data_IF_862556833581
#
_entry.id   IF_862556833581
#
_cell.length_a   1.000
_cell.length_b   1.000
_cell.length_c   1.000
_cell.angle_alpha   90.00
_cell.angle_beta   90.00
_cell.angle_gamma   90.00
#
_symmetry.space_group_name_H-M   'P 1'
#
loop_
_entity.id
_entity.type
_entity.pdbx_description
1 polymer ?
#
# COMPACT_ATOMS: atom_id res chain seq x y z
N UNK A 1 40.99 9.11 31.81
CA UNK A 1 40.17 8.90 30.26
C UNK A 1 39.03 8.27 30.09
N UNK A 2 38.07 9.13 30.17
CA UNK A 2 36.97 8.85 30.10
C UNK A 2 36.24 8.13 29.40
N UNK A 3 35.83 6.98 29.02
CA UNK A 3 35.42 5.95 28.26
C UNK A 3 34.19 6.99 28.00
N UNK A 4 34.15 7.35 26.19
CA UNK A 4 32.51 7.75 26.25
C UNK A 4 32.21 6.43 25.57
N UNK A 5 30.56 6.32 25.77
CA UNK A 5 29.83 5.09 25.91
C UNK A 5 29.18 5.40 24.38
N UNK A 6 29.88 5.76 23.14
CA UNK A 6 28.93 6.05 22.21
C UNK A 6 28.82 4.30 21.55
N UNK A 7 27.59 4.37 21.80
CA UNK A 7 26.58 2.85 21.68
C UNK A 7 26.11 3.60 19.89
N UNK A 8 27.55 2.85 19.29
CA UNK A 8 27.10 3.10 17.35
C UNK A 8 25.91 2.40 17.18
N UNK A 9 24.61 2.79 17.08
CA UNK A 9 23.27 2.22 17.24
C UNK A 9 23.55 2.35 15.55
N UNK A 10 23.40 1.13 14.92
CA UNK A 10 23.18 1.57 12.96
C UNK A 10 22.36 2.42 12.47
N UNK A 11 23.09 3.21 11.91
CA UNK A 11 22.41 4.67 11.47
C UNK A 11 21.16 3.86 10.03
N UNK A 12 21.55 2.53 9.65
CA UNK A 12 20.88 1.38 8.89
C UNK A 12 19.70 1.04 9.63
N UNK A 13 18.66 2.02 9.79
CA UNK A 13 17.46 1.98 10.03
C UNK A 13 16.66 0.98 8.97
N UNK A 14 15.61 -0.43 9.24
CA UNK A 14 15.08 -0.86 8.48
C UNK A 14 15.30 -0.01 6.90
N UNK A 15 14.99 -1.30 6.08
CA UNK A 15 15.47 -1.22 4.40
C UNK A 15 14.32 -0.46 3.91
N UNK A 16 14.19 0.66 3.45
CA UNK A 16 13.57 1.45 3.11
C UNK A 16 12.24 1.38 2.05
N UNK A 17 12.46 -0.02 1.33
CA UNK A 17 11.61 -0.77 0.30
C UNK A 17 10.48 -1.37 1.17
N UNK A 18 11.19 -1.75 2.13
CA UNK A 18 10.01 -2.60 3.20
C UNK A 18 9.21 -1.60 3.86
N UNK A 19 8.83 -0.83 3.81
CA UNK A 19 7.94 0.52 3.92
C UNK A 19 6.64 0.52 2.76
N UNK A 20 7.10 0.27 1.26
CA UNK A 20 6.73 0.44 0.27
C UNK A 20 5.79 -1.24 0.34
N UNK A 21 6.64 -1.91 1.01
CA UNK A 21 6.62 -3.64 0.56
C UNK A 21 4.60 -3.47 1.53
N UNK A 22 5.25 -3.18 2.71
CA UNK A 22 3.93 -3.05 3.99
C UNK A 22 2.78 -2.62 3.28
N UNK A 23 2.98 -0.98 3.04
CA UNK A 23 2.41 0.05 2.16
C UNK A 23 1.21 -1.01 1.07
N UNK A 24 2.00 -1.42 0.17
CA UNK A 24 1.43 -2.32 -0.54
C UNK A 24 0.67 -3.79 -0.20
N UNK A 25 0.96 -4.29 0.61
CA UNK A 25 -0.06 -5.27 0.96
C UNK A 25 -1.17 -4.55 2.25
N UNK A 26 -0.77 -3.65 2.77
CA UNK A 26 -2.30 -2.94 3.04
C UNK A 26 -3.02 -2.80 2.30
N UNK A 27 -2.49 -2.06 0.95
CA UNK A 27 -3.54 -1.40 0.10
C UNK A 27 -4.53 -2.57 -0.48
N UNK A 28 -3.50 -4.06 -0.73
CA UNK A 28 -3.75 -4.96 -1.11
C UNK A 28 -5.24 -5.66 -0.67
N UNK A 29 -5.25 -5.75 0.90
CA UNK A 29 -5.77 -6.43 1.54
C UNK A 29 -7.16 -5.27 1.50
N UNK A 30 -7.06 -4.38 1.95
CA UNK A 30 -8.19 -3.26 1.86
C UNK A 30 -9.15 -3.38 0.67
N UNK A 31 -8.30 -3.62 -0.70
CA UNK A 31 -8.65 -3.40 -1.90
C UNK A 31 -9.67 -4.84 -2.24
N UNK A 32 -9.05 -5.79 -1.79
CA UNK A 32 -9.65 -7.33 -2.14
C UNK A 32 -10.66 -7.21 -1.36
N UNK A 33 -11.35 -6.93 0.14
CA UNK A 33 -12.01 -6.44 1.15
C UNK A 33 -13.08 -5.42 0.29
N UNK A 34 -12.97 -4.50 0.01
CA UNK A 34 -13.60 -3.31 -0.36
C UNK A 34 -14.05 -4.19 -1.89
N UNK A 35 -13.32 -4.85 -2.83
CA UNK A 35 -13.68 -5.46 -4.28
C UNK A 35 -14.81 -6.85 -3.17
N UNK A 36 -14.66 -7.70 -2.42
CA UNK A 36 -15.59 -8.25 -2.26
C UNK A 36 -17.15 -8.08 -2.29
N UNK A 37 -17.00 -6.84 -1.33
CA UNK A 37 -18.27 -6.37 -0.74
C UNK A 37 -18.99 -5.70 -1.99
N UNK A 38 -18.27 -4.75 -2.63
CA UNK A 38 -18.71 -4.53 -4.04
C UNK A 38 -19.25 -5.66 -5.27
N UNK A 39 -18.63 -6.07 -5.63
CA UNK A 39 -18.87 -7.56 -6.17
C UNK A 39 -19.98 -8.27 -5.94
N UNK A 40 -20.68 -8.63 -4.62
CA UNK A 40 -21.67 -9.13 -3.63
C UNK A 40 -22.62 -8.16 -4.11
N UNK A 41 -22.86 -6.90 -4.42
CA UNK A 41 -23.65 -5.71 -4.91
C UNK A 41 -24.27 -6.36 -6.04
N UNK A 42 -23.87 -6.85 -6.90
CA UNK A 42 -23.61 -7.13 -8.56
C UNK A 42 -23.61 -9.04 -8.78
N UNK A 43 -23.84 -9.69 -8.09
CA UNK A 43 -23.76 -11.28 -7.40
C UNK A 43 -25.10 -12.28 -8.65
N UNK A 44 -26.14 -11.21 -8.13
CA UNK A 44 -27.54 -11.75 -9.13
C UNK A 44 -27.65 -11.10 -10.19
N UNK A 45 -26.50 -10.31 -10.88
CA UNK A 45 -26.53 -9.58 -11.94
C UNK A 45 -25.94 -9.98 -13.20
N UNK A 46 -24.31 -10.39 -12.64
CA UNK A 46 -23.41 -11.07 -13.45
C UNK A 46 -23.20 -12.09 -13.65
N UNK A 47 -22.81 -12.56 -14.79
CA UNK A 47 -22.03 -14.52 -14.57
C UNK A 47 -20.89 -14.17 -13.55
N UNK A 48 -20.45 -15.27 -13.31
CA UNK A 48 -19.25 -15.67 -12.24
C UNK A 48 -18.17 -15.38 -13.27
N UNK A 49 -17.98 -15.29 -14.88
CA UNK A 49 -16.65 -14.43 -15.08
C UNK A 49 -16.50 -12.98 -15.09
N UNK A 50 -17.59 -12.82 -15.50
CA UNK A 50 -17.97 -11.14 -15.26
C UNK A 50 -17.54 -10.60 -13.84
N UNK A 51 -18.08 -11.36 -12.91
CA UNK A 51 -18.13 -11.07 -10.98
C UNK A 51 -16.52 -10.63 -11.11
N UNK A 52 -15.75 -12.33 -11.24
CA UNK A 52 -13.91 -11.77 -11.30
C UNK A 52 -13.18 -10.98 -12.19
N UNK A 53 -13.58 -10.51 -13.31
CA UNK A 53 -13.17 -8.94 -13.90
C UNK A 53 -13.32 -7.84 -13.05
N UNK A 54 -14.48 -7.87 -12.42
CA UNK A 54 -15.12 -6.99 -11.68
C UNK A 54 -14.65 -7.13 -10.23
N UNK A 55 -13.91 -8.04 -10.06
CA UNK A 55 -13.07 -8.22 -8.69
C UNK A 55 -11.45 -7.58 -8.56
N UNK A 56 -11.18 -8.01 -10.12
CA UNK A 56 -9.78 -7.60 -9.86
C UNK A 56 -9.86 -6.01 -10.19
N UNK A 57 -10.64 -5.67 -11.31
CA UNK A 57 -10.70 -4.43 -11.70
C UNK A 57 -11.32 -3.29 -10.81
N UNK A 58 -11.47 -3.74 -9.46
CA UNK A 58 -12.34 -2.83 -8.48
C UNK A 58 -10.51 -2.81 -7.80
N UNK A 59 -10.10 -3.61 -7.06
CA UNK A 59 -8.46 -3.63 -6.50
C UNK A 59 -7.68 -3.00 -7.69
N UNK A 60 -7.53 -3.45 -8.99
CA UNK A 60 -6.87 -2.01 -9.66
C UNK A 60 -6.78 -1.04 -9.36
N UNK A 61 -8.36 -0.53 -10.00
CA UNK A 61 -9.15 1.08 -9.39
C UNK A 61 -8.65 1.64 -8.12
N UNK A 62 -8.81 0.78 -6.66
CA UNK A 62 -8.49 1.16 -5.67
C UNK A 62 -6.94 1.31 -5.77
N UNK A 63 -6.25 0.65 -6.21
CA UNK A 63 -4.31 0.99 -6.49
C UNK A 63 -4.43 1.84 -7.45
N UNK A 64 -4.33 2.09 -8.35
CA UNK A 64 -4.47 3.61 -8.79
C UNK A 64 -4.78 4.51 -8.32
N UNK A 65 -6.19 4.95 -7.58
CA UNK A 65 -6.73 5.88 -6.83
C UNK A 65 -5.49 6.38 -5.04
N UNK A 66 -5.15 5.59 -4.70
CA UNK A 66 -3.99 4.87 -3.88
C UNK A 66 -2.71 5.97 -4.11
N UNK A 67 -2.00 4.85 -5.23
CA UNK A 67 -0.72 5.24 -5.25
C UNK A 67 -0.50 7.07 -6.56
N UNK A 68 -1.30 7.15 -7.32
CA UNK A 68 -1.55 8.20 -7.83
C UNK A 68 -2.34 9.61 -7.55
N UNK A 69 -3.21 9.06 -6.33
CA UNK A 69 -3.85 10.47 -6.03
C UNK A 69 -3.49 10.65 -4.24
N UNK A 70 -3.86 9.79 -3.50
CA UNK A 70 -3.79 9.43 -2.38
C UNK A 70 -2.49 9.90 -1.73
N UNK A 71 -1.86 8.54 -1.64
CA UNK A 71 -0.20 8.72 -1.57
C UNK A 71 0.63 10.21 -1.64
N UNK A 72 0.43 10.85 -3.02
CA UNK A 72 1.22 12.01 -3.16
C UNK A 72 0.64 12.83 -2.31
N UNK A 73 -0.83 13.01 -1.88
CA UNK A 73 -1.49 13.87 -0.92
C UNK A 73 -0.92 13.69 0.74
N UNK A 74 -1.04 12.46 1.17
CA UNK A 74 -0.48 12.27 2.53
C UNK A 74 0.60 12.15 2.68
N UNK A 75 1.65 11.67 1.59
CA UNK A 75 3.32 11.56 1.73
C UNK A 75 4.00 12.96 1.64
N UNK A 76 3.50 14.07 1.92
CA UNK A 76 3.92 15.62 1.36
C UNK A 76 5.14 15.54 2.12
N UNK A 77 5.24 14.98 3.14
CA UNK A 77 6.27 15.15 3.98
C UNK A 77 7.96 14.33 3.42
N UNK A 78 8.87 14.73 3.49
CA UNK A 78 10.56 14.71 3.08
C UNK A 78 10.76 13.86 3.63
N UNK A 79 10.40 12.49 5.09
CA UNK A 79 10.82 11.04 5.39
C UNK A 79 11.01 10.25 4.21
N UNK A 80 10.31 10.57 2.75
CA UNK A 80 10.48 9.58 2.08
C UNK A 80 11.19 9.98 0.61
N UNK A 81 11.50 11.35 0.92
CA UNK A 81 12.96 11.67 -0.21
C UNK A 81 14.14 10.65 -0.42
N UNK A 82 13.55 10.32 -1.35
CA UNK A 82 14.81 9.28 -1.99
C UNK A 82 15.91 10.54 -2.79
N UNK A 83 17.06 10.39 -1.92
CA UNK A 83 18.32 11.23 -1.77
C UNK A 83 19.13 9.73 -2.91
N UNK A 84 18.79 9.90 -3.79
CA UNK A 84 19.77 9.25 -5.31
C UNK A 84 20.22 10.36 -5.73
#
# INVERSE_FOLDING_TARGET
MGAHNNIHIPKESWPYWTWFAIEFFIVLAVGALSSREVVRLFEKTFDPGMQNWLFFGIIGVIFIAWYMGIRRLVFKRPILENHW
#
